data_IF_389353450606
#
_entry.id   IF_389353450606
#
_cell.length_a   1.000
_cell.length_b   1.000
_cell.length_c   1.000
_cell.angle_alpha   90.00
_cell.angle_beta   90.00
_cell.angle_gamma   90.00
#
_symmetry.space_group_name_H-M   'P 1'
#
loop_
_entity.id
_entity.type
_entity.pdbx_description
1 polymer ?
#
# COMPACT_ATOMS: atom_id res chain seq x y z
N UNK A 1 -64.85 38.41 -4.06
CA UNK A 1 -64.42 38.89 -4.69
C UNK A 1 -63.20 38.29 -3.55
N UNK A 2 -62.17 37.36 -3.89
CA UNK A 2 -60.74 37.14 -4.44
C UNK A 2 -59.80 38.13 -3.71
N UNK A 3 -58.85 37.90 -3.01
CA UNK A 3 -57.83 36.98 -3.59
C UNK A 3 -56.66 35.62 -1.97
N UNK A 4 -56.50 34.85 -2.44
CA UNK A 4 -55.55 33.88 -0.76
C UNK A 4 -54.34 33.89 -2.56
N UNK A 5 -53.29 34.52 -1.77
CA UNK A 5 -51.83 34.56 -2.25
C UNK A 5 -51.48 33.51 -1.84
N UNK A 6 -51.28 32.50 -2.67
CA UNK A 6 -49.93 31.05 -2.42
C UNK A 6 -48.76 31.68 -2.58
N UNK A 7 -48.01 32.16 -1.66
CA UNK A 7 -46.84 32.52 -1.41
C UNK A 7 -45.96 31.07 -2.38
N UNK A 8 -45.92 30.23 -3.11
CA UNK A 8 -44.63 29.02 -3.24
C UNK A 8 -43.22 29.18 -3.65
N UNK A 9 -43.21 28.90 -2.04
CA UNK A 9 -41.40 29.08 -1.52
C UNK A 9 -40.48 28.02 -2.47
N UNK A 10 -40.03 28.15 -3.56
CA UNK A 10 -39.38 27.18 -4.06
C UNK A 10 -37.71 27.55 -2.83
N UNK A 11 -37.83 26.22 -2.64
CA UNK A 11 -37.25 25.25 -2.13
C UNK A 11 -35.70 25.40 -3.02
N UNK A 12 -34.79 25.97 -3.03
CA UNK A 12 -33.63 25.84 -4.23
C UNK A 12 -32.92 24.74 -3.57
N UNK A 13 -33.10 23.16 -4.30
CA UNK A 13 -32.25 22.16 -2.99
C UNK A 13 -30.69 22.56 -3.76
N UNK A 14 -29.89 22.78 -2.33
CA UNK A 14 -28.48 23.06 -3.22
C UNK A 14 -28.64 21.41 -3.96
N UNK A 15 -27.89 22.05 -5.15
CA UNK A 15 -26.60 21.15 -6.23
C UNK A 15 -25.53 20.49 -5.08
N UNK A 16 -26.32 19.12 -4.34
CA UNK A 16 -25.49 17.83 -4.16
C UNK A 16 -24.89 17.33 -5.09
N UNK A 17 -23.34 17.84 -5.15
CA UNK A 17 -22.04 17.35 -5.96
C UNK A 17 -21.85 15.53 -5.43
N UNK A 18 -22.06 14.73 -6.54
CA UNK A 18 -21.93 13.08 -5.80
C UNK A 18 -20.46 13.40 -6.20
N UNK A 19 -19.83 12.89 -5.05
CA UNK A 19 -18.58 12.28 -5.05
C UNK A 19 -18.94 11.06 -5.56
N UNK A 20 -17.86 9.83 -4.93
CA UNK A 20 -17.80 8.40 -4.69
C UNK A 20 -18.73 8.13 -3.94
N UNK A 21 -19.49 8.76 -3.11
CA UNK A 21 -20.09 8.36 -2.17
C UNK A 21 -21.39 9.27 -1.65
N UNK A 22 -22.32 9.42 -1.24
CA UNK A 22 -23.81 9.73 -1.09
C UNK A 22 -23.14 10.74 0.14
N UNK A 23 -23.35 12.17 -0.86
CA UNK A 23 -23.04 13.31 -0.20
C UNK A 23 -23.92 13.75 1.12
N UNK A 24 -25.29 13.16 0.90
CA UNK A 24 -26.26 12.89 2.38
C UNK A 24 -25.93 12.58 3.62
N UNK A 25 -24.92 11.51 3.02
CA UNK A 25 -23.81 10.77 3.86
C UNK A 25 -23.27 10.88 4.73
N UNK A 26 -22.20 12.38 4.17
CA UNK A 26 -21.10 12.80 4.85
C UNK A 26 -21.36 13.27 6.38
N UNK A 27 -20.09 12.56 6.64
CA UNK A 27 -20.29 12.41 8.67
C UNK A 27 -18.86 12.90 9.05
N UNK A 28 -18.07 13.60 7.91
CA UNK A 28 -16.67 13.99 8.79
C UNK A 28 -16.39 15.31 7.76
N UNK A 29 -15.46 16.20 8.58
CA UNK A 29 -15.46 17.26 8.21
C UNK A 29 -14.53 17.19 6.38
N UNK A 30 -14.05 16.15 6.53
CA UNK A 30 -13.19 15.90 4.97
C UNK A 30 -14.23 15.76 3.65
N UNK A 31 -15.17 14.90 4.38
CA UNK A 31 -16.43 14.22 3.33
C UNK A 31 -17.44 15.69 3.16
N UNK A 32 -17.64 16.40 4.23
CA UNK A 32 -17.85 17.82 3.91
C UNK A 32 -17.46 18.65 3.29
N UNK A 33 -16.36 18.67 3.08
CA UNK A 33 -15.20 19.16 2.20
C UNK A 33 -15.26 19.09 0.90
N UNK A 34 -15.27 18.17 0.71
CA UNK A 34 -15.50 17.26 -0.68
C UNK A 34 -16.55 17.62 -1.56
N UNK A 35 -17.37 17.22 -0.70
CA UNK A 35 -19.29 17.48 -1.26
C UNK A 35 -19.72 18.56 -1.69
N UNK A 36 -19.33 19.54 -0.89
CA UNK A 36 -19.22 21.33 -1.31
C UNK A 36 -18.35 22.33 -2.25
N UNK A 37 -17.67 21.16 -3.00
CA UNK A 37 -16.48 21.61 -3.49
C UNK A 37 -16.89 20.63 -4.78
N UNK A 38 -17.22 21.22 -5.92
CA UNK A 38 -17.22 20.62 -7.67
C UNK A 38 -16.01 19.44 -7.81
N UNK A 39 -14.63 20.84 -8.14
CA UNK A 39 -13.67 19.68 -7.93
C UNK A 39 -13.17 18.51 -7.62
N UNK A 40 -13.36 18.57 -5.92
CA UNK A 40 -13.02 17.62 -5.15
C UNK A 40 -13.76 16.49 -5.29
N UNK A 41 -14.98 16.88 -5.45
CA UNK A 41 -16.41 16.07 -5.70
C UNK A 41 -15.90 14.86 -7.21
N UNK A 42 -15.61 16.05 -8.01
CA UNK A 42 -15.41 15.18 -9.31
C UNK A 42 -13.83 14.51 -8.90
N UNK A 43 -12.91 14.72 -8.42
CA UNK A 43 -11.26 14.09 -8.26
C UNK A 43 -11.73 12.68 -7.49
N UNK A 44 -12.55 12.69 -6.73
CA UNK A 44 -13.26 11.58 -5.65
C UNK A 44 -13.92 10.22 -6.77
N UNK A 45 -14.54 10.84 -7.38
CA UNK A 45 -15.29 10.07 -8.36
C UNK A 45 -13.85 9.39 -9.53
N UNK A 46 -13.24 10.19 -9.79
CA UNK A 46 -12.34 9.51 -10.94
C UNK A 46 -11.50 8.49 -10.39
N UNK A 47 -10.75 9.40 -8.59
CA UNK A 47 -9.87 8.28 -7.82
C UNK A 47 -10.88 6.97 -8.04
N UNK A 48 -12.12 6.57 -7.59
CA UNK A 48 -12.62 6.30 -7.28
C UNK A 48 -12.78 5.01 -8.55
N UNK A 49 -12.93 5.53 -9.80
CA UNK A 49 -13.20 4.62 -10.78
C UNK A 49 -11.28 4.18 -10.99
N UNK A 50 -10.05 4.48 -10.98
CA UNK A 50 -8.79 4.64 -11.33
C UNK A 50 -8.61 3.93 -10.31
N UNK A 51 -9.19 3.55 -8.86
CA UNK A 51 -9.06 2.80 -8.29
C UNK A 51 -9.75 1.19 -8.75
N UNK A 52 -10.77 0.99 -9.03
CA UNK A 52 -11.71 -0.03 -9.55
C UNK A 52 -10.62 -0.15 -10.48
N UNK A 53 -10.32 0.45 -11.45
CA UNK A 53 -9.98 -0.56 -12.71
C UNK A 53 -8.47 -0.75 -12.18
N UNK A 54 -7.77 -0.55 -11.28
CA UNK A 54 -6.25 -0.69 -10.46
C UNK A 54 -6.53 -1.98 -10.07
N UNK A 55 -7.57 -2.49 -9.17
CA UNK A 55 -7.70 -3.83 -8.32
C UNK A 55 -8.08 -4.56 -9.54
N UNK A 56 -8.68 -4.56 -10.91
CA UNK A 56 -9.27 -5.10 -11.89
C UNK A 56 -8.06 -6.01 -12.64
N UNK A 57 -7.10 -4.49 -12.56
CA UNK A 57 -5.87 -5.17 -14.07
C UNK A 57 -4.92 -5.68 -13.13
N UNK A 58 -4.70 -5.48 -11.64
CA UNK A 58 -3.56 -6.34 -11.15
C UNK A 58 -3.75 -7.08 -9.47
N UNK A 59 -4.88 -8.20 -9.66
CA UNK A 59 -5.23 -8.62 -8.80
C UNK A 59 -4.14 -9.80 -8.02
N UNK A 60 -3.15 -9.57 -8.28
CA UNK A 60 -1.99 -10.39 -7.34
C UNK A 60 -1.80 -9.30 -6.71
N UNK A 61 -1.60 -7.93 -6.81
CA UNK A 61 -1.44 -6.68 -5.85
C UNK A 61 -2.46 -6.04 -5.34
N UNK A 62 -3.40 -6.86 -5.18
CA UNK A 62 -5.10 -6.55 -4.81
C UNK A 62 -4.96 -6.07 -3.56
N UNK A 63 -4.19 -6.69 -2.42
CA UNK A 63 -4.28 -7.09 -1.00
C UNK A 63 -3.40 -5.39 -0.45
N UNK A 64 -2.16 -5.61 -1.43
CA UNK A 64 -1.50 -4.17 -1.53
C UNK A 64 -2.02 -2.77 -1.79
N UNK A 65 -2.33 -3.32 -2.78
CA UNK A 65 -3.37 -1.86 -3.48
C UNK A 65 -4.65 -1.20 -2.63
N UNK A 66 -5.50 -2.45 -1.55
CA UNK A 66 -6.18 -1.95 -0.66
C UNK A 66 -5.38 -1.43 0.84
N UNK A 67 -4.55 -1.71 0.76
CA UNK A 67 -3.98 -1.11 2.13
C UNK A 67 -3.45 0.56 1.27
N UNK A 68 -2.66 0.31 0.39
CA UNK A 68 -2.34 1.39 0.33
C UNK A 68 -3.27 2.71 0.02
N UNK A 69 -4.51 2.38 -0.63
CA UNK A 69 -5.77 3.02 -0.60
C UNK A 69 -6.51 3.54 0.65
N UNK A 70 -6.36 2.68 1.89
CA UNK A 70 -6.53 2.75 2.90
C UNK A 70 -5.87 3.59 3.58
N UNK A 71 -4.11 3.83 3.47
CA UNK A 71 -3.00 4.64 4.16
C UNK A 71 -3.40 6.21 3.72
N UNK A 72 -3.43 6.17 2.38
CA UNK A 72 -4.26 7.01 1.29
C UNK A 72 -5.43 8.15 2.08
N UNK A 73 -6.53 7.18 2.12
CA UNK A 73 -7.87 8.12 2.75
C UNK A 73 -7.30 8.33 4.40
N UNK A 74 -7.10 7.22 5.10
CA UNK A 74 -6.15 8.63 6.48
C UNK A 74 -5.42 9.26 6.37
N UNK A 75 -4.28 9.50 5.75
CA UNK A 75 -3.46 10.56 5.04
C UNK A 75 -4.77 12.33 4.90
N UNK A 76 -4.77 11.63 4.02
CA UNK A 76 -5.90 12.55 2.98
C UNK A 76 -7.02 13.25 4.26
N UNK A 77 -7.86 12.32 4.76
CA UNK A 77 -8.56 13.01 6.04
C UNK A 77 -7.55 13.80 6.99
N UNK A 78 -6.57 14.00 7.11
CA UNK A 78 -5.93 14.74 8.08
C UNK A 78 -5.27 16.35 7.08
N UNK A 79 -5.58 16.38 5.69
CA UNK A 79 -5.76 17.66 5.09
C UNK A 79 -6.56 18.64 5.67
N UNK A 80 -6.31 19.78 5.63
CA UNK A 80 -7.73 20.62 5.53
C UNK A 80 -7.67 21.88 4.33
N UNK A 81 -6.21 22.14 3.85
CA UNK A 81 -6.26 22.98 2.77
C UNK A 81 -6.56 22.46 1.59
N UNK A 82 -7.59 23.36 1.10
CA UNK A 82 -8.27 22.30 -0.74
C UNK A 82 -6.85 22.22 -1.49
N UNK A 83 -6.54 23.13 -1.81
CA UNK A 83 -5.03 23.15 -2.94
C UNK A 83 -3.98 21.42 -2.42
N UNK A 84 -3.56 21.38 -1.62
CA UNK A 84 -3.21 20.33 -0.81
C UNK A 84 -4.13 18.92 -0.89
N UNK A 85 -5.25 19.17 -0.90
CA UNK A 85 -6.70 18.01 -0.61
C UNK A 85 -6.14 17.84 -2.78
N UNK A 86 -6.65 18.73 -3.03
CA UNK A 86 -6.70 18.47 -4.98
C UNK A 86 -5.04 17.76 -5.61
N UNK A 87 -4.12 18.35 -4.96
CA UNK A 87 -2.15 17.65 -5.34
C UNK A 87 -3.03 16.27 -4.71
N UNK A 88 -3.05 16.16 -3.31
CA UNK A 88 -3.29 14.32 -3.31
C UNK A 88 -4.35 13.41 -3.74
N UNK A 89 -5.33 14.08 -4.31
CA UNK A 89 -5.82 13.67 -5.35
C UNK A 89 -5.23 13.22 -6.59
N UNK A 90 -4.48 14.41 -6.99
CA UNK A 90 -3.74 14.14 -8.52
C UNK A 90 -2.65 13.35 -8.66
N UNK A 91 -2.16 13.18 -7.52
CA UNK A 91 -0.49 12.13 -7.02
C UNK A 91 -1.19 10.97 -6.98
N UNK A 92 -2.22 10.96 -6.30
CA UNK A 92 -3.13 8.97 -6.48
C UNK A 92 -3.93 8.55 -7.40
N UNK A 93 -4.59 9.71 -8.24
CA UNK A 93 -4.65 9.33 -9.49
C UNK A 93 -3.94 8.76 -10.08
N UNK A 94 -3.21 9.78 -10.72
CA UNK A 94 -2.03 9.76 -11.62
C UNK A 94 -1.27 8.07 -11.25
N UNK A 95 -0.91 7.72 -10.03
CA UNK A 95 0.06 6.63 -9.02
C UNK A 95 -1.10 5.04 -9.68
N UNK A 96 -2.01 5.39 -9.46
CA UNK A 96 -3.12 4.61 -9.85
C UNK A 96 -3.56 4.17 -11.16
N UNK A 97 -3.23 4.56 -11.98
CA UNK A 97 -3.18 4.94 -13.51
C UNK A 97 -2.16 4.43 -14.50
N UNK A 98 -1.07 4.75 -13.31
CA UNK A 98 0.41 4.41 -13.74
C UNK A 98 0.52 2.88 -13.34
N UNK A 99 -0.38 1.81 -12.57
CA UNK A 99 0.03 0.58 -12.77
C UNK A 99 -0.45 -0.05 -14.11
N UNK A 100 -1.29 0.14 -14.67
CA UNK A 100 -1.95 -0.29 -16.21
C UNK A 100 -0.95 -0.24 -17.03
N UNK A 101 -0.10 1.17 -17.11
CA UNK A 101 0.79 1.63 -17.84
C UNK A 101 1.99 1.55 -17.84
N UNK A 102 2.39 -0.07 -18.66
CA UNK A 102 3.80 -0.32 -18.62
C UNK A 102 4.62 0.75 -19.49
N UNK A 103 5.06 1.47 -19.20
CA UNK A 103 6.13 2.58 -19.62
C UNK A 103 7.03 2.35 -19.71
N UNK A 104 7.33 1.20 -21.22
CA UNK A 104 8.49 1.22 -21.20
C UNK A 104 9.39 3.08 -21.73
N UNK A 105 10.08 2.57 -20.28
CA UNK A 105 11.43 3.79 -20.24
C UNK A 105 12.67 3.07 -21.04
N UNK A 106 12.81 2.91 -21.97
CA UNK A 106 13.91 2.47 -22.68
C UNK A 106 15.03 3.75 -22.37
N UNK A 107 15.88 2.99 -20.93
CA UNK A 107 16.96 3.38 -20.89
C UNK A 107 18.19 2.35 -21.73
N UNK A 108 18.52 2.72 -22.95
CA UNK A 108 19.84 2.58 -23.56
C UNK A 108 20.83 3.43 -22.75
N UNK A 109 22.21 3.34 -21.72
CA UNK A 109 23.08 2.78 -22.51
C UNK A 109 23.72 2.29 -21.35
N UNK A 110 25.04 1.48 -21.62
CA UNK A 110 25.62 0.59 -21.17
C UNK A 110 26.00 0.33 -19.91
N UNK A 111 26.29 -0.43 -18.62
CA UNK A 111 27.29 -1.83 -18.45
C UNK A 111 28.47 -1.03 -17.36
N UNK A 112 28.05 -1.84 -16.33
CA UNK A 112 28.77 -3.59 -16.20
C UNK A 112 27.67 -4.41 -15.37
N UNK A 113 26.95 -4.95 -15.78
CA UNK A 113 27.00 -6.78 -15.33
C UNK A 113 28.28 -6.93 -13.84
N UNK A 114 27.37 -7.01 -12.75
CA UNK A 114 27.17 -8.14 -11.69
C UNK A 114 26.60 -8.79 -11.17
N UNK A 115 26.24 -9.63 -12.02
CA UNK A 115 25.46 -10.28 -11.06
C UNK A 115 26.09 -11.22 -10.59
N UNK A 116 25.80 -10.60 -8.95
CA UNK A 116 26.22 -11.40 -7.83
C UNK A 116 25.29 -13.03 -7.67
N UNK A 117 26.22 -14.07 -8.50
CA UNK A 117 26.25 -15.16 -7.91
C UNK A 117 26.26 -15.15 -6.40
N UNK A 118 25.68 -15.55 -6.09
CA UNK A 118 25.63 -15.91 -4.52
C UNK A 118 26.50 -17.11 -4.88
N UNK A 119 27.71 -16.70 -3.81
CA UNK A 119 29.16 -17.80 -3.88
C UNK A 119 28.17 -19.33 -3.26
N UNK A 120 28.43 -20.25 -4.14
CA UNK A 120 27.90 -21.92 -3.70
C UNK A 120 28.19 -22.20 -1.94
N UNK A 121 28.82 -20.76 -1.40
CA UNK A 121 29.18 -21.39 -0.10
C UNK A 121 28.39 -21.16 1.12
N UNK A 122 27.50 -20.38 0.72
CA UNK A 122 26.79 -19.95 1.39
C UNK A 122 25.54 -20.80 1.54
N UNK A 123 24.87 -21.35 0.33
CA UNK A 123 23.46 -21.81 0.41
C UNK A 123 23.36 -22.97 1.38
N UNK A 124 24.73 -24.05 2.02
CA UNK A 124 24.81 -24.87 2.79
C UNK A 124 24.39 -24.38 4.03
N UNK A 125 25.37 -23.17 4.59
CA UNK A 125 24.63 -22.24 5.73
C UNK A 125 23.89 -21.95 6.07
N UNK A 126 23.05 -21.21 4.73
CA UNK A 126 21.52 -20.80 5.19
C UNK A 126 20.67 -21.82 5.44
N UNK A 127 20.32 -22.88 4.62
CA UNK A 127 19.93 -23.80 5.26
C UNK A 127 19.65 -24.72 6.15
N UNK A 128 21.00 -24.75 7.03
CA UNK A 128 20.93 -25.09 8.18
C UNK A 128 20.74 -24.50 9.14
N UNK A 129 20.80 -23.45 9.30
CA UNK A 129 20.12 -22.55 10.42
C UNK A 129 18.71 -22.04 9.94
N UNK A 130 18.29 -22.21 9.01
CA UNK A 130 16.85 -21.87 8.33
C UNK A 130 15.49 -23.15 9.44
N UNK A 131 14.67 -22.60 9.86
CA UNK A 131 13.50 -23.53 9.84
C UNK A 131 12.52 -23.73 8.75
N UNK A 132 12.91 -24.70 8.09
CA UNK A 132 11.52 -25.34 6.77
C UNK A 132 10.87 -26.15 7.45
N UNK A 133 9.99 -26.08 6.86
CA UNK A 133 8.19 -26.66 7.07
C UNK A 133 8.69 -28.57 7.31
N UNK A 134 8.57 -28.49 8.11
CA UNK A 134 7.57 -29.99 8.14
C UNK A 134 6.30 -30.44 8.86
N UNK A 135 5.36 -29.69 9.21
CA UNK A 135 3.96 -30.02 8.70
C UNK A 135 3.56 -28.91 8.66
N UNK A 136 2.24 -28.57 7.94
CA UNK A 136 1.45 -27.36 7.27
C UNK A 136 2.25 -26.06 6.92
N UNK A 137 1.73 -25.85 5.41
CA UNK A 137 2.82 -24.81 5.05
C UNK A 137 2.29 -22.72 5.68
N UNK A 138 2.50 -22.86 7.16
CA UNK A 138 1.87 -21.73 7.38
C UNK A 138 3.13 -21.43 8.49
N UNK A 139 4.14 -19.58 8.28
CA UNK A 139 4.45 -19.26 8.83
C UNK A 139 4.53 -18.89 10.40
N UNK A 140 5.44 -18.86 10.91
CA UNK A 140 4.80 -18.26 12.34
C UNK A 140 5.62 -17.45 13.12
N UNK A 141 5.38 -16.78 14.47
CA UNK A 141 6.01 -16.24 14.95
C UNK A 141 7.43 -16.80 15.12
N UNK A 142 7.57 -18.24 16.08
CA UNK A 142 8.02 -18.53 16.42
C UNK A 142 9.71 -18.57 15.40
N UNK A 143 9.02 -19.18 13.98
CA UNK A 143 9.57 -19.15 12.84
C UNK A 143 10.95 -18.05 12.92
N UNK A 144 10.68 -16.51 13.22
CA UNK A 144 11.43 -15.43 12.89
C UNK A 144 12.30 -15.27 14.10
N UNK A 145 12.37 -16.56 15.11
CA UNK A 145 13.88 -16.40 16.28
C UNK A 145 15.06 -16.84 15.10
N UNK A 146 14.48 -17.11 14.28
CA UNK A 146 15.76 -18.29 12.84
C UNK A 146 16.40 -17.20 12.43
N UNK A 147 17.90 -17.39 12.15
CA UNK A 147 18.68 -16.13 11.38
C UNK A 147 18.12 -15.93 9.92
N UNK A 148 17.58 -17.19 9.21
CA UNK A 148 16.67 -17.20 8.18
C UNK A 148 15.18 -18.11 8.05
N UNK A 149 14.45 -17.25 7.59
CA UNK A 149 13.08 -18.20 7.11
C UNK A 149 12.92 -18.05 5.60
N UNK A 150 12.52 -19.32 5.17
CA UNK A 150 11.90 -19.38 4.27
C UNK A 150 10.61 -19.27 3.71
N UNK A 151 10.10 -18.39 2.41
CA UNK A 151 9.18 -18.51 1.85
C UNK A 151 9.08 -18.70 0.34
N UNK A 152 7.93 -19.55 0.13
CA UNK A 152 7.37 -19.62 -1.56
C UNK A 152 9.79 -20.19 -2.25
N UNK A 153 9.91 -21.07 -1.43
CA UNK A 153 11.48 -21.98 -1.60
C UNK A 153 12.53 -20.80 -1.86
N UNK A 154 12.53 -18.99 -1.37
CA UNK A 154 13.43 -18.24 -1.15
C UNK A 154 13.76 -18.05 0.16
N UNK A 155 14.73 -17.47 0.80
CA UNK A 155 15.19 -17.80 2.06
C UNK A 155 15.79 -15.94 1.90
N UNK A 156 15.09 -15.53 3.07
CA UNK A 156 15.17 -14.03 4.14
C UNK A 156 16.12 -13.80 5.26
N UNK A 157 17.27 -13.53 5.57
CA UNK A 157 17.76 -12.77 6.77
C UNK A 157 16.37 -12.19 7.44
N UNK A 158 16.61 -12.81 8.47
CA UNK A 158 16.03 -11.66 9.61
C UNK A 158 16.66 -11.32 10.32
N UNK A 159 18.48 -10.55 9.88
CA UNK A 159 18.82 -10.18 10.73
C UNK A 159 20.20 -8.95 10.00
N UNK A 160 19.99 -9.30 8.66
CA UNK A 160 20.60 -8.16 7.50
C UNK A 160 19.68 -7.56 6.74
N UNK A 161 19.53 -6.86 6.94
CA UNK A 161 19.00 -5.42 5.83
C UNK A 161 19.42 -5.96 4.29
N UNK A 162 18.33 -5.30 3.20
CA UNK A 162 19.19 -5.46 1.79
C UNK A 162 19.45 -4.25 1.45
N UNK A 163 20.27 -4.49 0.47
CA UNK A 163 21.10 -3.18 -0.13
C UNK A 163 20.98 -3.16 -1.18
N UNK A 164 20.96 -1.73 -1.69
CA UNK A 164 20.68 -1.34 -3.07
C UNK A 164 19.91 0.19 -3.36
N UNK A 165 19.11 -0.33 -3.85
CA UNK A 165 18.06 0.97 -4.31
C UNK A 165 17.15 1.89 -3.05
N UNK A 166 17.59 3.14 -2.43
CA UNK A 166 16.99 3.79 -1.33
C UNK A 166 15.42 3.90 -1.82
N UNK A 167 14.91 4.24 -2.95
CA UNK A 167 13.82 4.18 -3.29
C UNK A 167 13.10 2.33 -3.23
N UNK A 168 13.59 1.53 -3.27
CA UNK A 168 12.96 0.59 -3.38
C UNK A 168 12.95 0.21 -1.68
N UNK A 169 13.89 0.09 -1.15
CA UNK A 169 13.94 -0.02 0.20
C UNK A 169 13.33 0.99 0.88
N UNK A 170 12.69 2.31 1.05
CA UNK A 170 11.73 3.10 1.49
C UNK A 170 10.27 2.05 1.24
N UNK A 171 9.78 1.59 0.30
CA UNK A 171 8.93 1.20 -0.45
C UNK A 171 8.55 -0.36 -0.03
N UNK A 172 10.08 -1.46 0.71
CA UNK A 172 9.18 -2.47 0.87
C UNK A 172 9.69 -2.22 2.33
N UNK A 173 10.04 -1.57 3.19
CA UNK A 173 10.08 -0.91 4.18
C UNK A 173 8.62 -0.90 4.78
N UNK A 174 7.97 0.19 4.07
CA UNK A 174 6.48 0.62 4.76
C UNK A 174 5.73 -0.69 4.30
N UNK A 175 5.98 -1.24 2.48
CA UNK A 175 4.94 -2.65 3.14
C UNK A 175 5.51 -3.63 4.40
N UNK A 176 6.58 -3.82 4.55
CA UNK A 176 7.15 -4.31 5.93
C UNK A 176 6.41 -4.27 6.79
N UNK A 177 6.33 -2.72 7.42
CA UNK A 177 5.60 -2.10 8.36
C UNK A 177 3.99 -2.38 8.65
N UNK A 178 2.87 -2.49 7.71
CA UNK A 178 2.04 -2.75 7.17
C UNK A 178 1.84 -4.30 7.49
N UNK A 179 2.52 -5.16 7.18
CA UNK A 179 2.60 -6.61 6.93
C UNK A 179 2.67 -7.03 8.74
N UNK A 180 4.11 -6.80 9.20
CA UNK A 180 4.18 -6.26 10.64
C UNK A 180 2.78 -6.03 11.83
N UNK A 181 2.18 -5.39 10.81
CA UNK A 181 1.04 -4.80 12.18
C UNK A 181 -0.26 -6.02 11.74
N UNK A 182 -0.40 -6.38 10.67
CA UNK A 182 -1.02 -7.66 10.63
C UNK A 182 -0.61 -8.40 11.96
N UNK A 183 0.60 -9.05 11.60
CA UNK A 183 0.98 -9.88 12.81
C UNK A 183 1.04 -9.29 14.33
N UNK A 184 1.07 -8.46 14.58
CA UNK A 184 0.89 -8.05 15.82
C UNK A 184 -0.44 -7.80 15.98
N UNK A 185 -1.46 -7.45 15.47
CA UNK A 185 -2.88 -7.70 15.38
C UNK A 185 -3.40 -9.41 15.48
N UNK A 186 -2.79 -10.34 15.18
CA UNK A 186 -2.85 -11.65 15.41
C UNK A 186 -2.41 -12.35 16.31
N UNK A 187 -1.58 -11.57 16.99
CA UNK A 187 -0.45 -11.88 18.54
C UNK A 187 -1.25 -11.60 19.39
N UNK A 188 -1.72 -10.20 19.15
CA UNK A 188 -3.31 -9.92 20.42
C UNK A 188 -3.98 -10.82 20.66
N UNK A 189 -4.62 -11.24 19.33
CA UNK A 189 -5.67 -11.97 19.14
C UNK A 189 -5.46 -13.39 19.84
N UNK A 190 -4.15 -14.01 19.48
CA UNK A 190 -3.97 -15.30 20.08
C UNK A 190 -3.47 -15.27 21.44
N UNK A 191 -3.23 -14.01 22.00
CA UNK A 191 -2.57 -13.49 23.50
C UNK A 191 -1.32 -14.18 23.33
N UNK A 192 -0.26 -13.57 22.16
CA UNK A 192 0.86 -14.10 22.08
C UNK A 192 1.94 -12.70 21.70
N UNK A 193 1.03 -11.56 22.42
CA UNK A 193 1.71 -10.48 22.37
C UNK A 193 3.53 -10.20 22.62
N UNK A 194 3.47 -10.81 23.62
CA UNK A 194 5.06 -11.14 24.34
C UNK A 194 5.93 -11.88 23.23
N UNK A 195 5.66 -12.34 22.62
CA UNK A 195 6.13 -13.35 21.74
C UNK A 195 6.30 -12.33 20.01
N UNK A 196 5.41 -12.07 19.99
CA UNK A 196 5.01 -10.93 19.21
C UNK A 196 5.99 -9.47 18.82
N UNK A 197 6.50 -9.21 19.96
CA UNK A 197 7.83 -8.47 21.00
C UNK A 197 8.89 -8.50 20.72
N UNK A 198 9.13 -9.56 21.23
CA UNK A 198 10.42 -10.69 20.98
C UNK A 198 11.28 -10.93 19.56
N UNK A 199 10.35 -11.11 18.48
CA UNK A 199 10.46 -10.96 17.29
C UNK A 199 10.28 -10.12 16.28
N UNK A 200 9.72 -8.92 17.00
CA UNK A 200 9.17 -8.18 16.03
C UNK A 200 10.21 -7.59 15.07
N UNK A 201 11.76 -7.17 15.44
CA UNK A 201 12.96 -6.51 14.60
C UNK A 201 13.31 -7.51 13.53
N UNK A 202 13.29 -9.02 13.81
CA UNK A 202 13.38 -10.04 13.32
C UNK A 202 12.44 -10.34 11.94
N UNK A 203 11.18 -10.51 12.35
CA UNK A 203 10.01 -10.44 11.50
C UNK A 203 9.86 -9.25 10.53
N UNK A 204 10.28 -8.00 11.22
CA UNK A 204 10.48 -7.05 10.07
C UNK A 204 11.80 -6.67 8.86
N UNK A 205 12.80 -7.19 9.65
CA UNK A 205 13.98 -7.68 8.68
C UNK A 205 13.53 -8.52 7.84
N UNK A 206 12.62 -9.70 8.22
CA UNK A 206 12.54 -10.86 7.00
C UNK A 206 11.46 -10.55 5.56
N UNK A 207 10.23 -9.63 6.02
CA UNK A 207 9.48 -9.19 5.16
C UNK A 207 10.13 -7.68 4.62
N UNK A 208 11.48 -7.40 5.29
CA UNK A 208 11.96 -6.02 4.19
C UNK A 208 12.27 -6.46 3.19
N UNK A 209 13.18 -7.83 2.89
CA UNK A 209 13.77 -8.64 2.49
C UNK A 209 13.28 -9.00 1.61
N UNK A 210 12.08 -9.57 1.69
CA UNK A 210 11.10 -10.50 0.88
C UNK A 210 10.70 -9.16 0.07
N UNK A 211 10.41 -8.47 0.59
CA UNK A 211 9.57 -7.27 -0.67
C UNK A 211 10.39 -6.41 -0.87
N UNK A 212 11.78 -6.23 -0.90
CA UNK A 212 12.94 -5.64 -1.64
C UNK A 212 13.47 -6.70 -2.90
N UNK A 213 13.52 -8.20 -2.44
CA UNK A 213 13.82 -9.13 -3.41
C UNK A 213 12.31 -8.77 -4.90
N UNK A 214 11.32 -9.36 -4.43
CA UNK A 214 10.31 -8.70 -4.90
C UNK A 214 10.29 -7.71 -5.75
N UNK A 215 10.43 -6.45 -5.66
CA UNK A 215 10.62 -5.02 -5.96
C UNK A 215 11.37 -4.90 -7.07
N UNK A 216 12.95 -5.77 -6.69
CA UNK A 216 13.94 -5.53 -6.94
C UNK A 216 13.95 -6.26 -8.52
N UNK A 217 13.82 -7.81 -8.57
CA UNK A 217 13.40 -8.58 -9.03
C UNK A 217 12.55 -8.16 -10.75
N UNK A 218 11.10 -7.62 -9.85
CA UNK A 218 10.75 -7.29 -11.12
C UNK A 218 9.71 -5.46 -11.25
N UNK A 219 10.58 -5.19 -11.86
CA UNK A 219 9.80 -4.21 -12.90
C UNK A 219 8.70 -3.61 -12.70
N UNK A 220 7.60 -5.16 -13.07
CA UNK A 220 6.32 -4.18 -12.89
C UNK A 220 5.55 -4.24 -12.05
N UNK A 221 6.38 -4.97 -10.69
CA UNK A 221 5.67 -4.33 -9.26
C UNK A 221 5.91 -3.35 -8.53
N UNK A 222 6.69 -2.01 -9.75
CA UNK A 222 7.44 -1.40 -9.12
C UNK A 222 6.62 0.12 -8.87
N UNK A 223 5.20 -0.67 -9.84
CA UNK A 223 4.65 0.79 -9.84
C UNK A 223 3.78 1.15 -8.55
N UNK A 224 3.41 0.13 -7.44
CA UNK A 224 2.84 0.60 -6.39
C UNK A 224 3.83 1.28 -5.53
N UNK A 225 5.10 1.07 -5.56
CA UNK A 225 6.05 2.03 -4.72
C UNK A 225 6.02 3.71 -4.82
N UNK A 226 5.66 3.86 -6.41
CA UNK A 226 5.02 5.36 -6.48
C UNK A 226 3.75 5.87 -5.26
N UNK A 227 2.93 5.17 -5.33
CA UNK A 227 2.06 5.47 -4.62
C UNK A 227 2.40 5.06 -3.18
N UNK A 228 2.99 4.46 -2.49
CA UNK A 228 4.04 3.67 -0.86
C UNK A 228 4.44 5.87 -0.65
N UNK A 229 5.24 5.57 -1.79
CA UNK A 229 6.37 6.35 -1.19
C UNK A 229 5.29 8.24 -1.48
N UNK A 230 5.05 8.29 -2.38
CA UNK A 230 3.95 9.43 -2.34
C UNK A 230 3.12 9.90 -0.82
N UNK A 231 2.81 8.85 -0.09
CA UNK A 231 2.27 9.14 1.62
C UNK A 231 3.51 9.82 2.24
N UNK A 232 2.90 11.07 3.33
CA UNK A 232 4.34 11.37 3.76
C UNK A 232 4.67 10.03 4.88
#
# INVERSE_FOLDING_TARGET
MKNILLASLLVASPGAFAASFDCQKASTAIEHKICDNERLSKLDEQLSSAYSSALKENPENADTLKMVQRQWVNMRGKLTDNKALELAYLIQINGLNGLGSSVSVTAANEIPTSAQKHSEEQEETSKAEAKSVKNGNELTLESFRAKYVEVDGEYYSTTSIPRGSSFLFTCASRIADDQVNVWKKQAAKEGKIDLFFEVENHLHTAMLNANFQKLNSDPAKRGICNLINAVP
#
